data_IF_126504687826
#
_entry.id   IF_126504687826
#
_cell.length_a   1.000
_cell.length_b   1.000
_cell.length_c   1.000
_cell.angle_alpha   90.00
_cell.angle_beta   90.00
_cell.angle_gamma   90.00
#
_symmetry.space_group_name_H-M   'P 1'
#
loop_
_entity.id
_entity.type
_entity.pdbx_description
1 polymer ?
#
# COMPACT_ATOMS: atom_id res chain seq x y z
N UNK A 1 41.00 9.61 4.66
CA UNK A 1 41.65 11.31 3.66
C UNK A 1 42.35 12.03 4.33
N UNK A 2 41.53 12.85 5.26
CA UNK A 2 42.12 13.88 5.80
C UNK A 2 43.05 13.86 6.69
N UNK A 3 43.20 12.75 7.55
CA UNK A 3 44.66 12.39 8.66
C UNK A 3 45.61 11.91 7.05
N UNK A 4 45.47 11.65 6.29
CA UNK A 4 46.65 11.12 5.73
C UNK A 4 46.72 12.22 4.54
N UNK A 5 45.80 13.10 4.58
CA UNK A 5 46.71 14.46 3.74
C UNK A 5 47.26 15.37 4.68
N UNK A 6 47.13 14.94 6.22
CA UNK A 6 47.91 15.90 7.26
C UNK A 6 49.33 15.60 7.63
N UNK A 7 49.09 14.05 7.35
CA UNK A 7 50.69 13.49 7.45
C UNK A 7 51.78 13.82 5.84
N UNK A 8 50.66 13.70 4.53
CA UNK A 8 51.41 14.10 3.80
C UNK A 8 51.87 15.39 3.86
N UNK A 9 50.91 16.25 4.15
CA UNK A 9 51.51 17.86 4.50
C UNK A 9 53.04 18.00 5.35
N UNK A 10 52.82 17.40 7.06
CA UNK A 10 54.42 17.38 8.09
C UNK A 10 55.46 16.96 7.00
N UNK A 11 55.25 15.68 6.08
CA UNK A 11 56.49 15.12 5.05
C UNK A 11 56.61 16.14 4.30
N UNK A 12 55.50 17.02 3.54
CA UNK A 12 56.07 18.00 2.33
C UNK A 12 56.81 19.45 3.12
N UNK A 13 56.15 19.75 4.55
CA UNK A 13 56.84 20.88 5.47
C UNK A 13 58.37 20.50 5.50
N UNK A 14 58.98 19.14 6.41
CA UNK A 14 59.70 18.81 6.60
C UNK A 14 60.56 18.82 5.18
N UNK A 15 60.51 18.69 4.14
CA UNK A 15 61.15 18.27 2.94
C UNK A 15 61.46 19.98 2.78
N UNK A 16 60.71 20.90 2.49
CA UNK A 16 60.87 22.30 1.97
C UNK A 16 62.44 22.89 3.29
N UNK A 17 61.90 22.70 4.74
CA UNK A 17 62.58 23.18 5.49
C UNK A 17 64.44 22.55 5.69
N UNK A 18 64.35 21.22 5.23
CA UNK A 18 65.82 20.60 4.45
C UNK A 18 66.27 21.51 3.32
N UNK A 19 65.48 21.87 2.47
CA UNK A 19 65.52 22.79 1.22
C UNK A 19 66.17 21.30 -0.04
N UNK A 20 65.02 20.59 0.23
CA UNK A 20 64.74 19.25 -1.18
C UNK A 20 64.04 20.03 -1.72
N UNK A 21 63.09 21.02 -1.81
CA UNK A 21 62.12 21.97 -2.52
C UNK A 21 61.98 23.13 -2.41
N UNK A 22 62.16 23.84 -3.68
CA UNK A 22 62.04 25.32 -3.49
C UNK A 22 60.62 25.53 -3.48
N UNK A 23 60.37 26.65 -2.18
CA UNK A 23 58.69 26.94 -1.81
C UNK A 23 58.37 27.87 -3.04
N UNK A 24 59.29 28.81 -3.59
CA UNK A 24 58.55 29.72 -4.53
C UNK A 24 58.59 29.09 -5.97
N UNK A 25 59.72 28.30 -6.70
CA UNK A 25 59.45 27.98 -7.99
C UNK A 25 59.16 26.37 -8.34
N UNK A 26 58.52 25.95 -6.95
CA UNK A 26 58.41 24.50 -6.86
C UNK A 26 59.34 23.10 -7.42
N UNK A 27 60.60 24.30 -7.78
CA UNK A 27 61.50 23.08 -7.76
C UNK A 27 62.24 21.89 -6.97
N UNK A 28 62.73 20.90 -7.55
CA UNK A 28 63.11 19.75 -6.47
C UNK A 28 64.82 20.18 -6.41
N UNK A 29 65.25 20.59 -5.38
CA UNK A 29 66.96 20.64 -5.43
C UNK A 29 67.63 20.03 -6.03
N UNK A 30 68.56 19.81 -7.39
CA UNK A 30 69.10 18.99 -7.83
C UNK A 30 68.74 18.35 -8.46
N UNK A 31 67.70 18.10 -9.08
CA UNK A 31 67.37 18.01 -10.57
C UNK A 31 67.13 18.64 -11.53
N UNK A 32 66.90 18.30 -12.83
CA UNK A 32 67.15 19.44 -14.33
C UNK A 32 65.73 20.07 -13.80
N UNK A 33 66.52 21.57 -14.77
CA UNK A 33 65.34 22.99 -14.44
C UNK A 33 64.10 22.63 -15.31
N UNK A 34 62.70 22.59 -14.30
CA UNK A 34 61.50 22.03 -15.16
C UNK A 34 61.05 20.32 -15.28
N UNK A 35 62.32 19.50 -14.20
CA UNK A 35 61.68 18.29 -14.02
C UNK A 35 60.81 18.07 -12.85
N UNK A 36 59.93 17.75 -12.78
CA UNK A 36 58.31 18.00 -12.29
C UNK A 36 58.37 16.18 -11.83
N UNK A 37 58.80 15.11 -11.86
CA UNK A 37 58.39 13.96 -12.37
C UNK A 37 59.01 13.32 -10.55
N UNK A 38 59.08 11.92 -10.68
CA UNK A 38 59.59 11.38 -9.50
C UNK A 38 60.97 11.18 -9.15
N UNK A 39 61.45 11.79 -8.12
CA UNK A 39 62.79 11.29 -7.61
C UNK A 39 63.09 10.84 -7.10
N UNK A 40 64.22 10.37 -6.79
CA UNK A 40 65.16 9.30 -5.91
C UNK A 40 65.47 9.84 -4.64
N UNK A 41 65.42 11.23 -4.75
CA UNK A 41 65.71 11.89 -3.87
C UNK A 41 65.26 12.17 -3.06
N UNK A 42 64.19 12.05 -3.14
CA UNK A 42 62.63 12.35 -2.23
C UNK A 42 61.86 11.08 -1.65
N UNK A 43 61.55 11.40 -0.85
CA UNK A 43 60.75 10.11 0.04
C UNK A 43 59.36 9.71 -1.03
N UNK A 44 59.44 8.62 -0.92
CA UNK A 44 57.60 8.06 -1.52
C UNK A 44 56.61 9.49 -1.18
N UNK A 45 56.34 9.63 0.07
CA UNK A 45 55.76 10.08 0.71
C UNK A 45 55.45 11.84 0.28
N UNK A 46 57.02 12.62 0.61
CA UNK A 46 56.98 13.83 -0.29
C UNK A 46 56.64 14.03 -1.52
N UNK A 47 57.18 12.95 -2.34
CA UNK A 47 56.94 13.06 -3.89
C UNK A 47 55.58 12.84 -4.14
N UNK A 48 54.29 12.03 -3.27
CA UNK A 48 52.92 12.14 -3.42
C UNK A 48 52.47 13.17 -2.91
N UNK A 49 52.96 14.12 -1.94
CA UNK A 49 52.15 15.20 -1.24
C UNK A 49 52.74 16.43 -1.96
N UNK A 50 54.08 16.05 -2.69
CA UNK A 50 54.32 17.49 -3.92
C UNK A 50 53.20 17.07 -4.94
N UNK A 51 53.04 15.72 -5.87
CA UNK A 51 52.24 15.78 -6.62
C UNK A 51 50.99 16.35 -6.60
N UNK A 52 50.31 16.42 -5.26
CA UNK A 52 49.32 16.58 -4.88
C UNK A 52 49.37 18.43 -4.77
N UNK A 53 49.96 18.80 -4.31
CA UNK A 53 50.13 20.47 -3.89
C UNK A 53 50.12 20.58 -5.58
N UNK A 54 50.78 20.33 -6.36
CA UNK A 54 50.93 20.94 -7.74
C UNK A 54 49.56 20.58 -8.76
N UNK A 55 48.81 19.68 -8.66
CA UNK A 55 47.60 19.33 -8.86
C UNK A 55 46.41 20.07 -8.21
N UNK A 56 45.80 20.65 -9.20
CA UNK A 56 44.35 21.36 -9.40
C UNK A 56 43.43 20.54 -10.43
N UNK A 57 42.28 20.84 -10.41
CA UNK A 57 40.95 19.98 -10.86
C UNK A 57 41.40 19.75 -12.41
N UNK A 58 41.78 20.95 -12.84
CA UNK A 58 42.00 20.56 -14.79
C UNK A 58 43.60 20.93 -14.96
N UNK A 59 44.19 21.49 -14.06
CA UNK A 59 45.54 21.98 -14.09
C UNK A 59 46.43 21.47 -13.31
N UNK A 60 47.88 21.71 -13.74
CA UNK A 60 49.62 21.36 -13.03
C UNK A 60 50.08 22.49 -12.95
N UNK A 61 50.08 23.13 -11.79
CA UNK A 61 51.08 24.09 -11.42
C UNK A 61 51.76 24.10 -10.13
N UNK A 62 52.81 23.79 -10.31
CA UNK A 62 53.92 23.57 -9.23
C UNK A 62 54.60 25.24 -8.99
N UNK A 63 54.16 26.39 -9.71
CA UNK A 63 55.31 27.54 -9.19
C UNK A 63 54.27 28.27 -8.48
N UNK A 64 54.98 28.77 -6.93
CA UNK A 64 54.41 29.35 -6.39
C UNK A 64 53.11 28.77 -5.21
N UNK A 65 52.27 27.62 -5.72
CA UNK A 65 51.44 26.47 -5.20
C UNK A 65 52.20 25.83 -3.79
N UNK A 66 53.10 25.04 -4.04
CA UNK A 66 53.89 24.31 -2.65
C UNK A 66 53.96 25.26 -1.86
N UNK A 67 54.47 26.17 -1.56
CA UNK A 67 54.68 27.34 -0.48
C UNK A 67 53.71 27.77 0.07
N UNK A 68 52.61 28.12 -0.60
CA UNK A 68 51.54 28.80 0.08
C UNK A 68 50.46 27.85 -0.08
N UNK A 69 49.76 26.47 -0.68
CA UNK A 69 48.65 25.97 -0.46
C UNK A 69 48.68 25.17 0.82
N UNK A 70 47.92 24.90 1.57
CA UNK A 70 48.50 23.67 2.53
C UNK A 70 47.20 22.46 2.09
N UNK A 71 47.34 21.28 2.06
CA UNK A 71 46.17 20.38 1.65
C UNK A 71 45.30 20.28 2.65
N UNK A 72 45.63 20.72 3.77
CA UNK A 72 44.54 20.74 4.98
C UNK A 72 44.97 21.61 5.44
N UNK A 73 43.89 22.48 5.98
CA UNK A 73 43.96 24.04 6.50
C UNK A 73 43.70 24.33 7.67
N UNK A 74 44.56 24.85 9.21
CA UNK A 74 44.34 24.69 9.85
C UNK A 74 42.86 24.53 10.95
N UNK A 75 41.79 25.05 10.32
CA UNK A 75 40.29 24.41 10.64
C UNK A 75 40.11 22.92 10.21
N UNK A 76 40.87 21.95 9.93
CA UNK A 76 40.84 20.46 9.17
C UNK A 76 40.01 20.57 7.83
N UNK A 77 39.89 21.51 6.86
CA UNK A 77 39.18 21.23 6.02
C UNK A 77 40.08 21.12 4.97
N UNK A 78 39.80 20.31 4.07
CA UNK A 78 40.24 19.73 2.69
C UNK A 78 40.37 21.16 2.23
N UNK A 79 42.04 21.45 1.19
CA UNK A 79 41.78 22.21 0.34
C UNK A 79 40.48 21.85 -0.99
N UNK A 80 39.93 22.84 -1.15
CA UNK A 80 38.70 22.32 -2.22
C UNK A 80 39.26 22.30 -3.82
N UNK A 81 40.42 23.46 -4.02
CA UNK A 81 40.66 23.44 -5.77
C UNK A 81 41.49 21.58 -6.11
N UNK A 82 41.88 21.39 -5.31
CA UNK A 82 42.30 20.04 -5.48
C UNK A 82 41.84 18.79 -4.88
N UNK A 83 40.86 18.94 -4.08
CA UNK A 83 40.02 17.68 -3.39
C UNK A 83 39.65 16.70 -4.17
N UNK A 84 39.24 16.70 -5.58
CA UNK A 84 39.16 15.61 -6.61
C UNK A 84 40.40 14.78 -6.83
N UNK A 85 41.15 15.97 -7.17
CA UNK A 85 42.39 14.64 -7.89
C UNK A 85 43.13 14.13 -6.23
N UNK A 86 42.95 14.55 -5.14
CA UNK A 86 43.47 14.60 -3.81
C UNK A 86 42.50 12.70 -3.03
N UNK A 87 41.12 12.63 -3.89
CA UNK A 87 40.51 11.83 -3.76
C UNK A 87 40.74 10.70 -4.96
N UNK A 88 40.96 10.95 -5.90
CA UNK A 88 41.67 9.85 -6.48
C UNK A 88 42.90 9.28 -5.71
N UNK A 89 43.92 10.35 -5.89
CA UNK A 89 45.27 9.77 -4.90
C UNK A 89 44.95 9.05 -4.18
N UNK A 90 44.07 9.58 -3.01
CA UNK A 90 43.87 8.67 -1.53
C UNK A 90 43.38 7.28 -2.10
N UNK A 91 41.94 7.26 -2.93
CA UNK A 91 41.46 5.69 -3.35
C UNK A 91 42.05 4.70 -3.79
N UNK A 92 43.60 5.56 -4.52
CA UNK A 92 44.62 4.58 -5.18
C UNK A 92 45.38 3.99 -4.34
N UNK A 93 46.25 5.07 -3.44
CA UNK A 93 47.43 4.67 -3.00
C UNK A 93 47.02 4.27 -1.74
N UNK A 94 46.13 4.61 -0.79
CA UNK A 94 45.50 4.31 0.47
C UNK A 94 44.26 3.52 0.07
N UNK A 95 44.52 2.39 -0.42
CA UNK A 95 43.04 1.52 -0.83
C UNK A 95 42.74 0.64 1.08
N UNK A 96 43.50 0.43 1.33
CA UNK A 96 43.33 -0.39 2.29
C UNK A 96 42.32 0.65 3.84
N UNK A 97 43.27 1.79 3.80
CA UNK A 97 41.77 2.86 4.42
C UNK A 97 41.04 3.01 3.72
N UNK A 98 40.59 2.80 2.25
CA UNK A 98 39.34 2.96 1.64
C UNK A 98 38.72 2.09 2.16
N UNK A 99 39.05 0.35 2.01
CA UNK A 99 38.44 -0.40 2.59
C UNK A 99 37.89 -0.71 3.78
N UNK A 100 38.69 -0.29 4.51
CA UNK A 100 38.45 0.18 6.15
C UNK A 100 37.10 1.34 6.35
N UNK A 101 36.98 2.01 5.47
CA UNK A 101 35.93 3.21 5.80
C UNK A 101 34.55 2.54 5.03
N UNK A 102 34.50 1.16 4.30
CA UNK A 102 33.61 0.70 4.20
C UNK A 102 32.90 1.73 2.94
N UNK A 103 33.54 2.98 2.56
CA UNK A 103 32.49 3.67 1.54
C UNK A 103 32.55 3.27 0.81
N UNK A 104 31.45 3.73 -0.20
CA UNK A 104 31.40 3.25 -1.83
C UNK A 104 30.96 4.57 -2.52
N UNK A 105 32.19 5.07 -3.16
CA UNK A 105 32.39 6.43 -4.29
C UNK A 105 31.39 5.45 -5.25
N UNK A 106 30.25 6.44 -5.75
CA UNK A 106 29.90 6.37 -7.15
C UNK A 106 29.54 8.03 -7.78
N UNK A 107 30.39 7.87 -8.74
CA UNK A 107 31.48 6.88 -10.02
C UNK A 107 32.35 6.69 -9.25
N UNK A 108 33.16 5.82 -9.32
CA UNK A 108 34.55 5.51 -8.81
C UNK A 108 35.40 6.33 -9.14
N UNK A 109 36.33 6.81 -8.05
CA UNK A 109 37.47 7.43 -9.19
C UNK A 109 37.88 6.59 -10.12
N UNK A 110 38.74 7.50 -11.05
CA UNK A 110 39.63 6.96 -12.11
C UNK A 110 40.97 6.11 -11.12
N UNK A 111 41.24 5.22 -11.93
CA UNK A 111 42.45 4.33 -11.95
C UNK A 111 43.75 5.83 -11.70
N UNK A 112 44.73 5.28 -10.89
CA UNK A 112 45.83 6.26 -11.27
C UNK A 112 47.09 5.40 -9.46
N UNK A 113 48.47 5.43 -11.10
CA UNK A 113 49.56 4.66 -10.07
C UNK A 113 50.42 5.74 -10.16
N UNK A 114 51.85 6.00 -9.16
CA UNK A 114 52.94 6.68 -8.67
C UNK A 114 54.11 6.38 -10.42
N UNK A 115 53.42 5.35 -11.21
CA UNK A 115 54.71 4.73 -12.23
C UNK A 115 54.53 5.97 -12.88
N UNK A 116 53.31 6.32 -13.96
CA UNK A 116 53.31 7.64 -14.66
C UNK A 116 54.65 8.89 -14.45
N UNK A 117 55.08 8.88 -15.76
CA UNK A 117 55.84 10.12 -15.32
C UNK A 117 55.49 11.77 -15.74
N UNK A 118 54.21 11.71 -16.06
CA UNK A 118 53.10 12.46 -15.38
C UNK A 118 53.05 12.79 -14.50
N UNK A 119 53.06 14.29 -14.17
CA UNK A 119 52.57 15.08 -12.59
C UNK A 119 50.79 15.37 -12.81
N UNK A 120 50.64 14.89 -13.50
CA UNK A 120 49.13 15.05 -13.55
C UNK A 120 48.21 13.93 -12.89
N UNK A 121 47.47 14.15 -12.20
CA UNK A 121 46.65 13.44 -11.66
C UNK A 121 44.70 13.61 -11.67
N UNK A 122 44.39 12.49 -12.86
CA UNK A 122 43.35 12.60 -13.73
C UNK A 122 41.83 12.73 -11.93
N UNK A 123 41.47 13.88 -12.29
CA UNK A 123 40.16 14.36 -11.16
C UNK A 123 38.99 13.07 -11.18
N UNK A 124 38.58 12.75 -10.06
CA UNK A 124 37.37 12.25 -9.58
C UNK A 124 36.14 13.10 -10.27
N UNK A 125 35.09 12.13 -10.72
CA UNK A 125 33.95 12.69 -11.06
C UNK A 125 32.90 13.59 -9.51
N UNK A 126 32.33 14.34 -9.76
CA UNK A 126 31.14 14.39 -8.86
C UNK A 126 30.84 13.69 -8.52
N UNK A 127 30.99 13.13 -7.06
CA UNK A 127 30.16 11.64 -6.27
C UNK A 127 28.77 11.98 -6.69
N UNK A 128 28.24 10.81 -6.84
CA UNK A 128 26.65 10.75 -6.97
C UNK A 128 26.20 10.13 -5.75
N UNK A 129 27.02 9.18 -5.08
CA UNK A 129 26.61 8.44 -3.94
C UNK A 129 28.23 7.97 -3.15
N UNK A 130 27.98 8.59 -1.53
CA UNK A 130 28.57 7.88 -0.69
C UNK A 130 28.11 7.17 0.06
N UNK A 131 28.51 5.89 1.28
CA UNK A 131 27.97 5.79 2.22
C UNK A 131 28.91 5.66 3.47
N UNK A 132 28.27 5.45 4.71
CA UNK A 132 28.78 5.89 5.95
C UNK A 132 28.10 4.78 6.68
N UNK A 133 29.11 3.82 7.21
CA UNK A 133 28.85 2.70 8.03
C UNK A 133 28.32 2.64 9.45
N UNK A 134 26.85 3.06 10.31
CA UNK A 134 27.10 2.53 11.34
C UNK A 134 26.44 1.09 12.06
N UNK A 135 26.81 0.87 13.02
CA UNK A 135 26.16 -0.16 13.60
C UNK A 135 25.35 0.21 14.77
N UNK A 136 24.26 -0.45 15.08
CA UNK A 136 22.97 -0.43 15.86
C UNK A 136 23.14 -1.28 16.78
N UNK A 137 23.03 -0.40 17.84
CA UNK A 137 23.39 -1.67 19.52
C UNK A 137 21.65 -1.89 20.31
N UNK A 138 21.54 -2.12 20.91
CA UNK A 138 20.23 -2.97 22.20
C UNK A 138 18.94 -2.73 20.61
N UNK A 139 18.71 -2.96 19.91
CA UNK A 139 17.54 -3.22 19.38
C UNK A 139 16.74 -4.60 19.98
N UNK A 140 15.98 -4.52 20.83
CA UNK A 140 15.63 -5.48 21.01
C UNK A 140 13.58 -5.67 21.02
N UNK A 141 13.17 -4.67 21.32
CA UNK A 141 11.96 -4.11 20.71
C UNK A 141 11.36 -3.06 19.62
N UNK A 142 10.10 -3.12 19.70
CA UNK A 142 9.83 -2.85 18.03
C UNK A 142 9.54 -1.22 18.39
N UNK A 143 9.06 -0.95 19.86
CA UNK A 143 9.02 0.34 20.24
C UNK A 143 10.59 1.50 19.89
N UNK A 144 11.15 0.61 20.76
CA UNK A 144 12.57 1.16 20.40
C UNK A 144 13.27 1.22 18.65
N UNK A 145 12.88 0.40 18.42
CA UNK A 145 13.15 0.42 16.65
C UNK A 145 12.58 1.34 16.00
N UNK A 146 11.40 1.83 16.19
CA UNK A 146 10.44 2.69 15.49
C UNK A 146 10.96 3.95 16.49
N UNK A 147 11.78 4.29 17.48
CA UNK A 147 11.99 5.88 18.08
C UNK A 147 13.60 6.10 17.49
N UNK A 148 14.31 4.73 17.14
CA UNK A 148 15.80 4.85 16.41
C UNK A 148 15.12 5.21 15.23
N UNK A 149 14.42 4.61 14.46
CA UNK A 149 14.04 5.46 13.14
C UNK A 149 13.49 6.53 12.74
N UNK A 150 12.78 7.57 13.67
CA UNK A 150 12.26 8.23 13.98
C UNK A 150 13.31 9.71 14.08
N UNK A 151 14.26 9.13 14.77
CA UNK A 151 15.56 10.30 15.66
C UNK A 151 16.36 10.03 14.08
N UNK A 152 16.78 9.24 13.44
CA UNK A 152 17.61 9.04 12.43
C UNK A 152 17.37 9.94 11.47
N UNK A 153 15.81 9.60 10.75
CA UNK A 153 15.00 10.14 10.38
C UNK A 153 14.99 11.72 10.47
N UNK A 154 14.86 11.74 11.29
CA UNK A 154 14.88 13.88 11.88
C UNK A 154 16.36 14.26 11.24
N UNK A 155 17.16 13.43 11.93
CA UNK A 155 18.96 14.10 11.87
C UNK A 155 19.21 14.26 10.28
N UNK A 156 18.88 12.72 9.70
CA UNK A 156 18.56 13.25 8.04
C UNK A 156 18.22 14.32 7.48
N UNK A 157 16.91 14.66 7.80
CA UNK A 157 16.02 15.42 7.91
C UNK A 157 16.35 17.20 8.05
N UNK A 158 17.65 17.07 9.08
CA UNK A 158 17.83 18.70 8.93
C UNK A 158 19.24 18.56 7.93
N UNK A 159 19.85 18.20 8.06
CA UNK A 159 20.95 17.94 6.92
C UNK A 159 20.76 17.57 5.29
N UNK A 160 19.37 17.43 4.92
CA UNK A 160 18.74 17.22 4.12
C UNK A 160 18.48 19.36 3.35
N UNK A 161 17.91 19.57 4.39
CA UNK A 161 17.46 21.48 4.73
C UNK A 161 19.05 22.20 4.72
N UNK A 162 19.60 21.77 5.05
CA UNK A 162 21.09 22.61 4.65
C UNK A 162 21.99 22.07 3.29
N UNK A 163 20.76 21.76 2.16
CA UNK A 163 21.52 21.31 1.01
C UNK A 163 22.20 19.83 1.05
N UNK A 164 22.43 18.70 2.00
CA UNK A 164 23.39 17.57 1.66
C UNK A 164 22.21 16.75 2.33
N UNK A 165 21.86 16.44 0.52
CA UNK A 165 21.01 15.19 0.79
C UNK A 165 21.20 14.21 1.41
N UNK A 166 20.73 13.12 2.40
CA UNK A 166 20.93 12.02 2.42
C UNK A 166 19.45 11.53 3.19
N UNK A 167 19.91 9.74 3.02
CA UNK A 167 18.87 8.60 3.43
C UNK A 167 19.69 7.99 4.76
N UNK A 168 19.04 7.30 5.35
CA UNK A 168 19.27 6.04 6.01
C UNK A 168 19.24 4.78 5.46
N UNK A 169 19.70 3.65 5.39
CA UNK A 169 19.81 2.53 4.61
C UNK A 169 19.59 1.21 5.66
N UNK A 170 19.52 0.31 5.47
CA UNK A 170 19.44 -0.92 6.24
C UNK A 170 17.94 -1.58 6.59
N UNK A 171 17.95 -2.80 7.04
CA UNK A 171 17.19 -3.98 7.35
C UNK A 171 16.45 -3.20 8.77
N UNK A 172 16.25 -2.43 9.41
CA UNK A 172 15.57 -1.82 10.56
C UNK A 172 14.80 -0.70 9.62
N UNK A 173 15.06 -0.23 8.43
CA UNK A 173 14.49 0.81 7.89
C UNK A 173 13.63 0.27 6.99
N UNK A 174 13.90 -0.49 6.43
CA UNK A 174 13.06 -1.47 5.41
C UNK A 174 12.05 -2.51 6.08
N UNK A 175 11.86 -2.56 6.72
CA UNK A 175 11.62 -3.73 7.56
C UNK A 175 10.24 -3.21 8.69
N UNK A 176 11.01 -2.45 9.55
CA UNK A 176 9.84 -1.48 10.55
C UNK A 176 9.57 -0.42 10.28
N UNK A 177 9.83 0.45 9.25
CA UNK A 177 9.83 2.06 8.62
C UNK A 177 8.17 1.90 8.70
N UNK A 178 7.36 0.28 8.20
CA UNK A 178 5.90 0.20 8.33
C UNK A 178 5.23 0.34 9.38
N UNK A 179 5.70 0.32 10.38
CA UNK A 179 5.28 0.41 11.90
C UNK A 179 4.90 2.05 12.20
N UNK A 180 5.77 2.65 11.68
CA UNK A 180 5.87 4.42 11.87
C UNK A 180 4.02 5.05 11.61
N UNK A 181 3.58 4.59 10.78
CA UNK A 181 2.02 5.05 10.44
C UNK A 181 1.21 4.18 10.99
N UNK A 182 1.70 2.79 11.20
CA UNK A 182 0.63 1.68 10.76
C UNK A 182 -0.57 2.07 12.15
N UNK A 183 -0.85 2.71 13.18
CA UNK A 183 -2.31 2.85 14.24
C UNK A 183 -2.46 4.02 13.29
N UNK A 184 -2.30 4.95 12.83
CA UNK A 184 -3.15 6.21 12.28
C UNK A 184 -3.50 5.98 10.93
N UNK A 185 -2.67 5.07 9.70
CA UNK A 185 -3.25 4.53 8.43
C UNK A 185 -4.48 3.49 8.70
N UNK A 186 -4.14 2.45 9.79
CA UNK A 186 -5.75 1.64 10.32
C UNK A 186 -6.03 2.72 10.99
N UNK A 187 -6.36 4.03 11.31
CA UNK A 187 -7.33 4.04 12.05
C UNK A 187 -8.51 5.19 10.65
N UNK A 188 -7.51 5.74 9.59
CA UNK A 188 -8.16 5.92 8.73
C UNK A 188 -8.83 5.27 7.47
N UNK A 189 -7.65 4.01 7.42
CA UNK A 189 -8.42 2.91 6.51
C UNK A 189 -10.46 2.43 6.97
N UNK A 190 -10.13 2.40 8.95
CA UNK A 190 -11.70 1.79 9.37
C UNK A 190 -12.55 3.20 9.58
N UNK A 191 -12.15 4.49 9.28
CA UNK A 191 -13.13 5.66 9.12
C UNK A 191 -13.85 5.71 7.40
N UNK A 192 -12.63 5.02 7.01
CA UNK A 192 -13.14 5.47 5.30
C UNK A 192 -14.20 4.00 5.03
N UNK A 193 -13.85 3.19 5.49
CA UNK A 193 -14.74 1.56 5.10
C UNK A 193 -15.96 2.00 5.78
N UNK A 194 -15.68 3.01 7.12
CA UNK A 194 -16.99 2.76 7.56
C UNK A 194 -18.04 3.93 6.80
N UNK A 195 -17.78 4.96 6.77
CA UNK A 195 -18.31 5.51 5.76
C UNK A 195 -19.01 5.04 3.96
N UNK A 196 -18.08 4.16 3.71
CA UNK A 196 -18.42 3.48 2.53
C UNK A 196 -19.27 2.90 2.81
N UNK A 197 -19.25 1.77 4.07
CA UNK A 197 -20.28 0.98 4.37
C UNK A 197 -21.86 1.40 4.68
N UNK A 198 -21.60 2.53 5.35
CA UNK A 198 -22.57 3.36 5.73
C UNK A 198 -23.38 3.86 4.43
N UNK A 199 -22.69 4.39 3.20
CA UNK A 199 -23.18 5.07 2.05
C UNK A 199 -23.77 4.00 1.36
N UNK A 200 -23.22 2.83 1.21
CA UNK A 200 -23.81 1.38 0.60
C UNK A 200 -24.91 1.32 1.40
N UNK A 201 -24.94 1.14 2.57
CA UNK A 201 -26.35 0.44 3.40
C UNK A 201 -27.17 0.81 3.30
N UNK A 202 -27.16 2.71 3.69
CA UNK A 202 -28.39 3.72 3.23
C UNK A 202 -28.86 3.30 1.94
N UNK A 203 -28.21 3.49 1.12
CA UNK A 203 -28.89 3.22 -0.55
C UNK A 203 -29.66 1.81 -0.61
N UNK A 204 -28.94 0.99 -0.33
CA UNK A 204 -29.54 -0.31 -0.38
C UNK A 204 -30.58 -1.10 0.14
N UNK A 205 -30.55 0.16 1.64
CA UNK A 205 -31.89 -0.33 2.91
C UNK A 205 -33.23 0.82 2.05
N UNK A 206 -32.42 1.94 1.66
CA UNK A 206 -33.48 2.71 1.03
C UNK A 206 -33.91 3.44 2.69
N UNK A 207 -32.94 3.54 3.75
CA UNK A 207 -33.65 3.62 5.36
C UNK A 207 -31.83 4.19 6.03
N UNK A 208 -31.73 5.18 5.84
CA UNK A 208 -30.09 6.07 6.56
C UNK A 208 -30.33 5.36 8.29
N UNK A 209 -31.70 5.45 8.66
CA UNK A 209 -31.82 5.18 10.41
C UNK A 209 -31.27 3.83 10.65
N UNK A 210 -31.93 2.50 9.70
CA UNK A 210 -31.56 1.24 9.45
C UNK A 210 -30.11 1.18 9.19
N UNK A 211 -29.70 1.73 8.60
CA UNK A 211 -27.98 1.77 8.55
C UNK A 211 -27.06 2.46 9.72
N UNK A 212 -27.72 3.54 9.93
CA UNK A 212 -26.71 3.97 11.33
C UNK A 212 -26.69 2.34 12.41
N UNK A 213 -28.12 2.40 12.87
CA UNK A 213 -28.05 0.75 13.50
C UNK A 213 -26.94 -0.04 13.40
N UNK A 214 -27.04 -0.53 12.62
CA UNK A 214 -25.95 -1.47 11.17
C UNK A 214 -24.91 -1.01 11.69
N UNK A 215 -24.37 0.30 11.21
CA UNK A 215 -22.83 0.67 11.93
C UNK A 215 -23.19 1.05 12.98
N UNK A 216 -23.55 1.12 14.34
CA UNK A 216 -23.16 1.16 15.79
C UNK A 216 -22.68 -0.29 15.87
N UNK A 217 -23.45 -1.46 15.35
CA UNK A 217 -23.15 -2.72 16.16
C UNK A 217 -21.59 -3.60 15.00
N UNK A 218 -21.41 -2.60 13.60
CA UNK A 218 -19.96 -2.95 12.73
C UNK A 218 -19.45 -2.58 14.31
N UNK A 219 -19.39 -0.69 14.52
CA UNK A 219 -18.01 -0.12 15.51
C UNK A 219 -18.12 -1.08 16.65
N UNK A 220 -18.70 -1.51 17.28
CA UNK A 220 -19.20 -2.53 18.62
C UNK A 220 -17.99 -3.64 18.30
N UNK A 221 -18.44 -4.51 16.95
CA UNK A 221 -17.64 -5.69 16.40
C UNK A 221 -16.39 -5.42 16.50
N UNK A 222 -15.78 -3.99 15.64
CA UNK A 222 -14.42 -3.97 15.88
C UNK A 222 -13.71 -3.44 17.01
N UNK A 223 -14.04 -3.09 17.54
CA UNK A 223 -13.73 -2.51 18.96
C UNK A 223 -13.54 -3.91 19.79
N UNK A 224 -15.20 -4.92 20.14
CA UNK A 224 -14.55 -5.85 20.77
C UNK A 224 -13.70 -6.85 20.18
N UNK A 225 -13.44 -6.88 19.17
CA UNK A 225 -11.89 -7.76 17.88
C UNK A 225 -10.98 -7.34 18.73
N UNK A 226 -10.61 -6.13 18.58
CA UNK A 226 -9.32 -5.17 18.61
C UNK A 226 -9.21 -5.28 20.62
N UNK A 227 -9.95 -5.34 20.98
CA UNK A 227 -9.75 -5.58 23.00
C UNK A 227 -9.35 -6.61 22.87
N UNK A 228 -10.52 -7.41 22.04
CA UNK A 228 -9.80 -9.22 22.39
C UNK A 228 -8.27 -9.72 21.68
N UNK A 229 -7.80 -9.08 20.72
CA UNK A 229 -6.32 -9.05 20.23
C UNK A 229 -5.52 -8.62 21.59
N UNK A 230 -5.77 -7.07 22.25
CA UNK A 230 -5.04 -7.09 23.17
C UNK A 230 -5.17 -7.93 24.28
N UNK A 231 -6.13 -8.80 24.70
CA UNK A 231 -6.16 -9.72 25.96
C UNK A 231 -5.96 -10.77 25.08
N UNK A 232 -5.68 -11.33 24.26
CA UNK A 232 -4.77 -12.68 23.97
C UNK A 232 -3.34 -12.04 23.54
N UNK A 233 -3.11 -11.15 24.00
CA UNK A 233 -1.53 -10.77 23.80
C UNK A 233 -1.05 -11.20 22.49
N UNK A 234 -1.36 -10.16 21.26
CA UNK A 234 -1.05 -10.66 19.97
C UNK A 234 -0.97 -9.00 19.22
N UNK A 235 -0.13 -9.18 19.27
CA UNK A 235 0.60 -7.80 18.57
C UNK A 235 0.23 -7.14 17.44
N UNK A 236 -0.23 -5.74 17.18
CA UNK A 236 -0.48 -5.15 16.19
C UNK A 236 0.62 -4.97 15.17
N UNK A 237 0.22 -5.40 14.32
CA UNK A 237 0.92 -6.10 13.09
C UNK A 237 -0.10 -5.45 11.86
N UNK A 238 0.76 -5.34 10.48
CA UNK A 238 -0.29 -4.71 9.44
C UNK A 238 -1.07 -6.24 9.37
N UNK A 239 -0.93 -7.33 9.66
CA UNK A 239 -1.59 -8.90 9.30
C UNK A 239 -2.99 -8.51 10.46
N UNK A 240 -2.66 -8.26 11.43
CA UNK A 240 -3.68 -8.29 12.67
C UNK A 240 -4.63 -6.49 12.19
N UNK A 241 -3.89 -6.22 11.55
CA UNK A 241 -4.76 -4.33 11.09
C UNK A 241 -5.38 -4.95 9.73
N UNK A 242 -4.94 -5.60 9.05
CA UNK A 242 -6.44 -6.31 7.84
C UNK A 242 -7.22 -6.97 8.80
N UNK A 243 -6.73 -7.81 9.78
CA UNK A 243 -8.13 -8.63 10.17
C UNK A 243 -9.12 -8.18 10.67
N UNK A 244 -8.84 -6.51 11.45
CA UNK A 244 -9.77 -5.84 11.90
C UNK A 244 -10.76 -4.91 10.95
N UNK A 245 -9.66 -4.74 9.76
CA UNK A 245 -10.75 -4.60 8.95
C UNK A 245 -11.79 -5.32 7.97
N UNK A 246 -10.92 -6.89 8.13
CA UNK A 246 -12.12 -7.71 7.58
C UNK A 246 -13.24 -7.44 8.58
N UNK A 247 -12.85 -7.40 9.70
CA UNK A 247 -13.95 -7.65 10.73
C UNK A 247 -15.60 -6.38 10.21
N UNK A 248 -14.94 -5.21 9.57
CA UNK A 248 -16.12 -4.59 8.84
C UNK A 248 -16.82 -5.27 7.89
N UNK A 249 -15.76 -5.92 7.06
CA UNK A 249 -16.72 -6.85 6.03
C UNK A 249 -17.81 -8.31 6.29
N UNK A 250 -17.04 -8.75 7.69
CA UNK A 250 -17.59 -10.10 7.42
C UNK A 250 -18.82 -9.55 8.91
N UNK A 251 -18.94 -8.43 9.11
CA UNK A 251 -19.73 -8.23 10.12
C UNK A 251 -21.09 -7.45 9.46
N UNK A 252 -20.81 -7.14 8.08
CA UNK A 252 -21.92 -6.51 7.69
C UNK A 252 -22.94 -7.85 7.13
N UNK A 253 -21.88 -8.57 6.72
CA UNK A 253 -22.88 -10.36 6.33
C UNK A 253 -24.22 -10.31 7.81
N UNK A 254 -23.31 -10.51 8.37
CA UNK A 254 -24.21 -11.06 9.92
C UNK A 254 -25.31 -10.04 10.28
N UNK A 255 -25.21 -8.63 9.85
CA UNK A 255 -25.95 -7.66 10.60
C UNK A 255 -27.08 -7.74 9.22
N UNK A 256 -26.63 -7.29 7.66
CA UNK A 256 -27.21 -6.85 6.77
C UNK A 256 -28.41 -7.79 6.25
N UNK A 257 -28.68 -9.17 6.49
CA UNK A 257 -29.33 -10.23 6.49
C UNK A 257 -30.83 -9.89 7.44
N UNK A 258 -30.22 -9.70 8.49
CA UNK A 258 -30.81 -9.34 9.70
C UNK A 258 -32.06 -8.11 9.40
N UNK A 259 -30.93 -7.18 9.57
CA UNK A 259 -32.42 -6.16 9.10
C UNK A 259 -32.94 -5.80 7.82
N UNK A 260 -32.57 -6.37 6.92
CA UNK A 260 -33.54 -6.50 5.66
C UNK A 260 -34.45 -7.02 5.91
N UNK A 261 -34.72 -8.34 6.66
CA UNK A 261 -35.52 -9.02 6.89
C UNK A 261 -36.51 -8.39 8.23
N UNK A 262 -36.29 -7.69 8.61
CA UNK A 262 -36.53 -7.17 9.57
C UNK A 262 -37.71 -6.26 9.10
N UNK A 263 -36.84 -5.72 7.84
CA UNK A 263 -37.54 -4.15 7.18
C UNK A 263 -38.45 -4.51 6.28
N UNK A 264 -38.28 -5.81 5.69
CA UNK A 264 -39.26 -6.48 4.95
C UNK A 264 -40.39 -7.02 5.55
N UNK A 265 -40.63 -7.32 6.78
CA UNK A 265 -41.70 -7.88 7.82
C UNK A 265 -42.66 -7.27 8.23
N UNK A 266 -43.97 -7.66 8.53
CA UNK A 266 -45.05 -6.88 8.85
C UNK A 266 -45.63 -7.03 10.01
N UNK A 267 -46.37 -5.72 10.87
CA UNK A 267 -46.56 -6.18 11.93
C UNK A 267 -46.11 -5.06 13.12
N UNK A 268 -46.40 -4.92 14.17
CA UNK A 268 -45.22 -4.74 15.46
C UNK A 268 -44.01 -4.97 15.53
N UNK A 269 -43.41 -4.25 16.02
CA UNK A 269 -42.04 -3.93 15.98
C UNK A 269 -41.83 -5.34 16.83
N UNK A 270 -42.11 -6.31 17.48
CA UNK A 270 -41.84 -7.52 18.22
C UNK A 270 -42.46 -8.94 17.30
N UNK A 271 -43.39 -8.65 16.47
CA UNK A 271 -43.57 -9.79 15.41
C UNK A 271 -42.73 -9.39 14.92
N UNK A 272 -42.60 -8.23 13.72
CA UNK A 272 -41.27 -8.26 12.77
C UNK A 272 -40.13 -8.82 13.36
N UNK A 273 -39.55 -8.63 14.50
CA UNK A 273 -38.67 -9.19 15.23
C UNK A 273 -38.72 -10.80 15.19
N UNK A 274 -39.39 -11.37 15.46
CA UNK A 274 -39.79 -12.23 15.92
C UNK A 274 -40.02 -13.52 14.32
N UNK A 275 -40.62 -12.86 13.64
CA UNK A 275 -40.67 -13.25 12.00
C UNK A 275 -39.32 -12.82 11.64
N UNK A 276 -38.72 -12.11 11.74
CA UNK A 276 -37.21 -12.02 10.96
C UNK A 276 -36.47 -13.18 11.37
N UNK A 277 -36.37 -13.18 13.09
CA UNK A 277 -35.73 -14.44 13.30
C UNK A 277 -35.68 -15.95 12.56
N UNK A 278 -37.29 -16.20 12.79
CA UNK A 278 -37.54 -17.64 12.19
C UNK A 278 -36.62 -17.52 10.94
N UNK A 279 -36.85 -16.23 9.73
CA UNK A 279 -36.69 -16.37 8.42
C UNK A 279 -34.89 -16.58 8.42
N UNK A 280 -34.39 -16.04 9.29
CA UNK A 280 -32.55 -15.38 9.21
C UNK A 280 -32.05 -16.24 9.78
N UNK A 281 -32.29 -17.19 10.85
CA UNK A 281 -31.88 -17.16 12.27
C UNK A 281 -30.93 -18.65 11.52
N UNK A 282 -31.22 -19.29 10.70
CA UNK A 282 -30.79 -20.92 10.27
C UNK A 282 -29.90 -20.41 8.84
N UNK A 283 -30.31 -19.99 7.92
CA UNK A 283 -29.13 -19.07 7.01
C UNK A 283 -27.49 -18.18 7.51
N UNK A 284 -28.14 -17.52 8.55
CA UNK A 284 -26.98 -16.65 9.33
C UNK A 284 -25.91 -17.64 10.06
N UNK A 285 -26.65 -18.67 10.62
CA UNK A 285 -25.67 -19.87 10.92
C UNK A 285 -24.98 -20.71 10.48
N UNK A 286 -25.78 -21.68 9.63
CA UNK A 286 -24.99 -22.15 8.73
C UNK A 286 -23.98 -21.13 7.80
N UNK A 287 -24.13 -20.49 7.32
CA UNK A 287 -23.15 -18.81 7.00
C UNK A 287 -21.81 -18.70 7.86
N UNK A 288 -22.07 -18.40 9.20
CA UNK A 288 -21.25 -18.70 10.14
C UNK A 288 -20.50 -20.06 10.24
N UNK A 289 -20.91 -20.86 10.53
CA UNK A 289 -20.49 -22.57 10.58
C UNK A 289 -19.50 -23.10 9.14
N UNK A 290 -19.73 -22.85 8.35
CA UNK A 290 -19.27 -22.74 6.55
C UNK A 290 -17.99 -21.83 6.80
N UNK A 291 -17.85 -20.73 7.32
CA UNK A 291 -16.67 -19.93 7.82
C UNK A 291 -15.70 -20.99 8.50
N UNK A 292 -16.20 -20.96 9.83
CA UNK A 292 -15.50 -21.33 10.74
C UNK A 292 -15.09 -23.06 10.40
N UNK A 293 -15.46 -23.77 9.32
CA UNK A 293 -15.12 -24.94 9.09
C UNK A 293 -14.15 -24.49 7.76
N UNK A 294 -13.78 -23.96 7.19
CA UNK A 294 -12.97 -23.26 6.61
C UNK A 294 -11.59 -22.47 7.39
N UNK A 295 -11.77 -21.92 8.24
CA UNK A 295 -10.35 -21.40 8.74
C UNK A 295 -10.02 -22.53 10.26
N UNK A 296 -10.70 -23.61 10.30
CA UNK A 296 -10.72 -24.80 11.46
C UNK A 296 -9.25 -25.29 10.69
N UNK A 297 -9.28 -25.28 9.25
CA UNK A 297 -7.80 -26.03 8.54
C UNK A 297 -6.51 -25.22 9.13
N UNK A 298 -6.63 -24.19 9.84
CA UNK A 298 -5.52 -23.05 9.77
C UNK A 298 -5.04 -23.64 11.07
N UNK A 299 -5.84 -24.21 11.90
CA UNK A 299 -5.43 -24.65 13.29
C UNK A 299 -4.40 -25.71 13.18
N UNK A 300 -4.36 -26.78 12.63
CA UNK A 300 -3.44 -27.63 12.25
C UNK A 300 -2.48 -27.42 11.60
N UNK A 301 -1.98 -26.03 11.38
CA UNK A 301 -0.63 -25.67 10.76
C UNK A 301 0.59 -25.80 11.84
N UNK A 302 1.49 -25.87 11.55
CA UNK A 302 3.23 -26.20 12.42
C UNK A 302 3.44 -24.84 12.49
N UNK A 303 2.86 -23.63 11.86
CA UNK A 303 3.48 -22.33 12.06
C UNK A 303 2.82 -21.56 13.25
N UNK A 304 3.39 -21.39 14.77
CA UNK A 304 2.54 -20.39 15.73
C UNK A 304 2.03 -19.54 15.21
N UNK A 305 2.58 -18.56 14.25
CA UNK A 305 1.84 -17.68 13.76
C UNK A 305 0.66 -17.54 12.79
N UNK A 306 0.84 -18.72 11.75
CA UNK A 306 -0.58 -19.30 11.54
C UNK A 306 -2.18 -18.69 12.87
N UNK A 307 -1.64 -19.95 12.95
CA UNK A 307 -2.43 -20.31 14.58
C UNK A 307 -2.77 -18.77 15.17
N UNK A 308 -2.25 -18.52 15.49
CA UNK A 308 -2.56 -17.11 16.82
C UNK A 308 -3.30 -15.84 16.23
N UNK A 309 -2.02 -15.45 14.71
CA UNK A 309 -2.63 -14.35 14.16
C UNK A 309 -4.31 -14.91 12.83
N UNK A 310 -4.28 -16.34 12.53
CA UNK A 310 -5.44 -16.21 11.81
C UNK A 310 -6.13 -16.71 12.20
N UNK A 311 -5.76 -18.29 12.59
CA UNK A 311 -7.15 -18.98 13.34
C UNK A 311 -7.56 -18.46 14.72
N UNK A 312 -7.19 -18.06 15.51
CA UNK A 312 -7.42 -17.93 16.98
C UNK A 312 -8.10 -16.39 16.25
N UNK A 313 -7.84 -15.29 15.95
CA UNK A 313 -8.05 -14.19 15.36
C UNK A 313 -9.31 -14.04 14.85
N UNK A 314 -9.28 -14.86 14.09
CA UNK A 314 -10.50 -15.03 12.66
C UNK A 314 -12.19 -15.93 13.29
N UNK A 315 -11.50 -16.80 14.34
CA UNK A 315 -12.45 -17.03 15.18
C UNK A 315 -13.31 -16.81 16.05
N UNK A 316 -12.58 -15.66 16.73
CA UNK A 316 -13.11 -15.12 17.80
C UNK A 316 -14.20 -14.02 16.50
N UNK A 317 -13.30 -13.61 15.75
CA UNK A 317 -14.41 -12.60 14.56
C UNK A 317 -15.29 -13.30 14.67
N UNK A 318 -15.41 -14.37 14.06
CA UNK A 318 -16.63 -15.27 13.91
C UNK A 318 -17.71 -15.37 14.93
N UNK A 319 -17.26 -15.53 16.01
CA UNK A 319 -18.07 -15.72 17.26
C UNK A 319 -18.62 -14.10 17.83
N UNK A 320 -17.85 -13.22 17.96
CA UNK A 320 -18.66 -11.88 18.13
C UNK A 320 -19.19 -11.31 17.02
N UNK A 321 -18.93 -11.54 15.74
CA UNK A 321 -19.91 -11.76 15.03
C UNK A 321 -21.32 -11.94 14.79
N UNK A 322 -21.46 -13.44 15.16
CA UNK A 322 -22.94 -14.27 15.51
C UNK A 322 -23.48 -13.44 17.05
N UNK A 323 -22.75 -13.43 17.92
CA UNK A 323 -22.93 -12.63 19.10
C UNK A 323 -24.04 -11.26 18.72
N UNK A 324 -23.26 -10.64 18.15
CA UNK A 324 -23.20 -8.87 17.99
C UNK A 324 -24.82 -9.09 17.05
N UNK A 325 -24.33 -10.05 16.00
CA UNK A 325 -25.60 -10.03 14.82
C UNK A 325 -26.52 -10.52 15.00
N UNK A 326 -26.58 -11.80 15.98
CA UNK A 326 -28.27 -12.17 16.07
C UNK A 326 -28.61 -12.29 17.28
N UNK A 327 -28.01 -11.69 18.83
CA UNK A 327 -28.19 -11.37 19.82
C UNK A 327 -28.17 -10.06 20.18
N UNK A 328 -27.33 -9.41 19.91
CA UNK A 328 -27.59 -7.91 20.51
C UNK A 328 -28.37 -7.23 19.20
N UNK A 329 -28.32 -6.99 17.90
CA UNK A 329 -29.02 -6.38 17.06
C UNK A 329 -30.52 -6.45 16.65
N UNK A 330 -31.14 -7.91 16.94
CA UNK A 330 -32.46 -7.86 17.19
C UNK A 330 -33.19 -7.56 17.98
N UNK A 331 -32.24 -7.22 19.62
CA UNK A 331 -33.12 -6.26 20.97
C UNK A 331 -32.54 -4.93 20.19
N UNK A 332 -31.15 -4.36 19.83
CA UNK A 332 -31.56 -3.08 19.55
C UNK A 332 -32.95 -2.70 18.52
N UNK A 333 -33.07 -3.46 17.15
CA UNK A 333 -34.25 -3.26 16.51
C UNK A 333 -35.43 -2.89 16.74
N UNK A 334 -35.67 -4.47 18.06
CA UNK A 334 -37.09 -4.56 18.87
C UNK A 334 -37.28 -2.96 19.26
N UNK A 335 -36.06 -2.21 19.92
CA UNK A 335 -36.46 -1.07 20.86
C UNK A 335 -36.65 0.31 20.02
N UNK A 336 -35.77 0.19 19.07
CA UNK A 336 -34.98 1.09 18.18
C UNK A 336 -35.62 1.76 17.03
N UNK A 337 -36.09 0.03 16.26
CA UNK A 337 -36.23 -0.25 15.02
C UNK A 337 -37.17 1.20 14.19
N UNK A 338 -36.48 1.04 12.85
CA UNK A 338 -37.35 2.10 11.99
C UNK A 338 -39.24 1.59 11.95
N UNK A 339 -40.00 2.46 11.75
CA UNK A 339 -41.71 2.43 11.60
C UNK A 339 -42.04 1.14 10.32
N UNK A 340 -42.83 0.63 10.27
CA UNK A 340 -42.99 0.15 9.07
C UNK A 340 -43.21 0.62 7.90
N UNK A 341 -42.68 0.16 7.13
CA UNK A 341 -42.35 1.08 5.23
C UNK A 341 -44.41 0.21 4.98
N UNK A 342 -44.69 -0.48 4.93
CA UNK A 342 -45.95 -1.06 4.49
C UNK A 342 -47.00 -1.22 5.95
N UNK A 343 -48.22 -0.34 5.93
CA UNK A 343 -49.05 -0.99 7.06
C UNK A 343 -50.61 -1.48 6.06
N UNK A 344 -50.54 -2.87 6.51
CA UNK A 344 -51.89 -2.92 5.44
C UNK A 344 -53.50 -2.31 6.56
N UNK A 345 -54.10 -1.91 5.19
CA UNK A 345 -55.30 -1.14 6.01
C UNK A 345 -56.11 -1.89 6.82
N UNK A 346 -56.28 -3.18 6.46
CA UNK A 346 -57.15 -4.00 7.43
C UNK A 346 -56.33 -4.61 8.62
N UNK A 347 -55.58 -4.11 8.75
CA UNK A 347 -55.04 -4.16 10.52
C UNK A 347 -54.56 -6.01 10.95
N UNK A 348 -54.36 -6.51 9.55
CA UNK A 348 -54.14 -8.14 9.62
C UNK A 348 -52.66 -8.06 9.46
N UNK A 349 -51.32 -8.78 9.81
CA UNK A 349 -49.71 -8.74 9.45
C UNK A 349 -49.43 -9.92 8.49
N UNK A 350 -50.74 -9.45 8.11
CA UNK A 350 -50.17 -10.53 6.27
C UNK A 350 -51.10 -9.64 5.21
N UNK A 351 -50.38 -9.45 4.12
CA UNK A 351 -50.76 -9.23 2.83
C UNK A 351 -51.73 -10.55 2.17
N UNK A 352 -52.86 -9.68 1.50
CA UNK A 352 -53.46 -10.61 1.09
C UNK A 352 -52.88 -11.39 -0.24
N UNK A 353 -53.03 -12.90 -0.42
CA UNK A 353 -52.38 -13.64 -1.49
C UNK A 353 -52.82 -12.97 -2.86
N UNK A 354 -51.82 -12.78 -3.68
CA UNK A 354 -51.63 -12.39 -4.90
C UNK A 354 -52.97 -13.30 -5.89
N UNK A 355 -53.83 -12.67 -6.27
CA UNK A 355 -54.88 -13.78 -6.78
C UNK A 355 -54.32 -14.32 -7.91
N UNK A 356 -55.17 -15.78 -7.37
CA UNK A 356 -54.19 -16.50 -8.45
C UNK A 356 -54.34 -16.58 -9.97
N UNK A 357 -53.17 -16.70 -10.63
CA UNK A 357 -52.91 -16.65 -11.79
C UNK A 357 -54.16 -16.79 -13.01
N UNK A 358 -54.37 -18.61 -12.87
CA UNK A 358 -56.04 -18.56 -12.87
C UNK A 358 -57.18 -17.79 -13.68
N UNK A 359 -57.28 -17.07 -12.54
CA UNK A 359 -58.25 -16.00 -12.34
C UNK A 359 -57.76 -14.99 -12.75
N UNK A 360 -56.47 -14.47 -12.77
CA UNK A 360 -56.37 -13.62 -14.26
C UNK A 360 -56.21 -13.74 -15.81
N UNK A 361 -56.43 -15.42 -15.76
CA UNK A 361 -56.05 -15.75 -17.22
C UNK A 361 -57.53 -15.89 -17.40
N UNK A 362 -58.44 -16.23 -16.39
CA UNK A 362 -59.94 -16.54 -17.14
C UNK A 362 -60.74 -15.07 -17.09
N UNK A 363 -60.17 -14.23 -16.07
CA UNK A 363 -61.02 -12.53 -16.25
C UNK A 363 -60.11 -12.17 -18.00
N UNK A 364 -58.78 -12.26 -18.09
CA UNK A 364 -58.53 -12.02 -19.48
C UNK A 364 -59.23 -12.71 -20.86
N UNK A 365 -59.26 -14.19 -20.61
CA UNK A 365 -60.13 -14.88 -21.42
C UNK A 365 -61.83 -14.37 -21.74
N UNK A 366 -62.16 -14.05 -20.42
CA UNK A 366 -63.80 -13.47 -19.95
C UNK A 366 -63.93 -12.37 -20.64
N UNK A 367 -62.61 -11.30 -20.98
CA UNK A 367 -63.11 -9.84 -21.62
C UNK A 367 -62.36 -10.00 -22.29
N UNK A 368 -61.34 -10.51 -23.22
CA UNK A 368 -61.23 -10.98 -24.51
C UNK A 368 -62.32 -11.67 -25.49
N UNK A 369 -63.26 -12.88 -24.77
CA UNK A 369 -64.40 -13.07 -25.13
C UNK A 369 -65.54 -12.10 -25.33
N UNK A 370 -65.56 -11.19 -24.40
CA UNK A 370 -66.81 -10.09 -24.12
C UNK A 370 -66.29 -8.88 -25.08
N UNK A 371 -64.56 -8.74 -25.49
CA UNK A 371 -64.58 -7.80 -26.54
C UNK A 371 -64.90 -8.30 -27.86
N UNK A 372 -64.07 -9.31 -28.20
CA UNK A 372 -64.92 -10.43 -29.45
C UNK A 372 -66.56 -10.22 -29.52
N UNK A 373 -67.33 -10.76 -28.73
CA UNK A 373 -68.80 -10.19 -29.09
C UNK A 373 -69.21 -9.44 -29.00
N UNK A 374 -67.97 -8.20 -28.92
CA UNK A 374 -69.22 -6.50 -28.93
C UNK A 374 -68.42 -6.23 -30.53
N UNK A 375 -67.32 -6.69 -30.89
CA UNK A 375 -66.58 -6.16 -32.10
C UNK A 375 -67.75 -7.23 -33.15
N UNK A 376 -67.99 -8.40 -32.99
CA UNK A 376 -68.72 -8.78 -33.95
C UNK A 376 -70.44 -8.14 -34.23
N UNK A 377 -70.06 -7.34 -33.18
CA UNK A 377 -71.64 -6.69 -33.57
C UNK A 377 -71.61 -5.54 -34.12
N UNK A 378 -70.58 -4.92 -34.14
CA UNK A 378 -70.60 -3.51 -34.53
C UNK A 378 -69.62 -3.40 -36.37
N UNK A 379 -69.58 -4.06 -36.51
CA UNK A 379 -69.37 -4.42 -38.06
C UNK A 379 -70.35 -4.12 -38.85
N UNK A 380 -70.91 -3.26 -39.46
CA UNK A 380 -71.54 -2.33 -40.11
C UNK A 380 -71.50 -1.03 -40.25
N UNK A 381 -70.03 -0.91 -40.75
CA UNK A 381 -69.94 0.34 -41.57
C UNK A 381 -68.63 1.33 -40.68
N UNK A 382 -67.57 2.34 -41.47
CA UNK A 382 -67.02 3.72 -41.96
C UNK A 382 -65.57 3.82 -40.51
N UNK A 383 -64.44 3.22 -41.48
CA UNK A 383 -63.65 4.62 -41.95
C UNK A 383 -62.60 5.22 -40.92
N UNK A 384 -61.13 5.29 -40.81
CA UNK A 384 -60.54 6.24 -40.22
C UNK A 384 -59.62 5.31 -39.38
N UNK A 385 -57.96 5.45 -40.39
CA UNK A 385 -56.65 5.39 -39.47
C UNK A 385 -56.64 5.85 -37.92
N UNK A 386 -55.55 4.77 -37.56
CA UNK A 386 -55.03 4.99 -36.18
C UNK A 386 -53.64 3.94 -36.01
N UNK A 387 -52.39 4.63 -35.43
CA UNK A 387 -51.38 3.14 -35.47
C UNK A 387 -51.50 2.89 -33.69
N UNK A 388 -50.03 1.83 -33.60
CA UNK A 388 -49.68 1.37 -32.82
C UNK A 388 -50.19 0.36 -31.99
N UNK A 389 -49.78 -0.84 -31.87
CA UNK A 389 -48.19 -0.86 -31.15
C UNK A 389 -47.84 -2.32 -30.93
N UNK A 390 -46.55 -2.87 -30.97
CA UNK A 390 -45.52 -4.11 -31.29
C UNK A 390 -45.97 -4.56 -29.58
N UNK A 391 -46.06 -5.84 -29.09
CA UNK A 391 -45.38 -6.28 -28.37
C UNK A 391 -45.62 -7.62 -28.29
N UNK A 392 -44.58 -8.52 -29.00
CA UNK A 392 -44.49 -9.74 -28.70
C UNK A 392 -43.94 -10.42 -27.70
N UNK A 393 -45.03 -10.95 -26.66
CA UNK A 393 -44.31 -11.66 -25.45
C UNK A 393 -44.06 -13.23 -25.74
N UNK A 394 -42.82 -13.57 -25.49
CA UNK A 394 -42.54 -15.07 -25.71
C UNK A 394 -43.21 -15.78 -24.50
N UNK A 395 -44.14 -16.62 -24.48
CA UNK A 395 -44.46 -17.74 -24.03
C UNK A 395 -44.08 -18.75 -24.21
N UNK A 396 -42.89 -19.51 -23.06
CA UNK A 396 -42.97 -21.40 -23.12
C UNK A 396 -44.07 -21.79 -22.81
N UNK A 397 -44.69 -22.71 -23.52
CA UNK A 397 -45.66 -23.89 -22.59
C UNK A 397 -44.69 -25.36 -22.52
N UNK A 398 -45.05 -25.98 -21.36
CA UNK A 398 -44.61 -26.89 -20.96
C UNK A 398 -45.20 -28.13 -21.80
N UNK A 399 -44.82 -28.83 -22.20
CA UNK A 399 -45.62 -30.29 -23.09
C UNK A 399 -45.26 -31.20 -22.37
N UNK A 400 -46.18 -32.33 -21.74
CA UNK A 400 -46.53 -33.33 -21.56
C UNK A 400 -44.90 -34.86 -22.18
N UNK A 401 -44.90 -35.13 -21.14
CA UNK A 401 -44.54 -36.75 -21.56
C UNK A 401 -43.35 -37.40 -22.80
N UNK A 402 -42.40 -37.87 -22.58
CA UNK A 402 -41.90 -38.94 -23.37
C UNK A 402 -40.20 -38.70 -24.00
N UNK A 403 -38.91 -38.93 -23.19
CA UNK A 403 -38.04 -39.57 -23.54
C UNK A 403 -36.95 -38.98 -25.33
N UNK A 404 -36.68 -38.12 -25.17
CA UNK A 404 -34.86 -38.81 -26.14
C UNK A 404 -34.03 -37.02 -25.88
N UNK A 405 -33.03 -36.82 -26.06
CA UNK A 405 -31.68 -36.12 -25.41
C UNK A 405 -31.71 -34.72 -26.70
N UNK A 406 -30.87 -33.96 -26.15
CA UNK A 406 -31.06 -32.51 -26.35
C UNK A 406 -30.22 -32.67 -27.69
N UNK A 407 -30.27 -31.73 -28.72
CA UNK A 407 -29.70 -31.69 -29.66
C UNK A 407 -29.67 -30.02 -30.17
N UNK A 408 -28.36 -29.32 -30.39
CA UNK A 408 -28.30 -27.97 -30.71
C UNK A 408 -28.90 -27.62 -31.95
N UNK A 409 -29.62 -26.85 -32.39
CA UNK A 409 -29.74 -25.93 -33.84
C UNK A 409 -29.52 -24.60 -33.72
N UNK A 410 -29.11 -24.28 -34.97
CA UNK A 410 -28.64 -23.05 -35.00
C UNK A 410 -29.58 -22.08 -35.29
N UNK A 411 -29.45 -20.69 -34.61
CA UNK A 411 -30.11 -19.44 -35.17
C UNK A 411 -29.91 -18.72 -36.91
N UNK A 412 -30.86 -18.51 -37.25
CA UNK A 412 -30.78 -18.28 -38.81
C UNK A 412 -31.71 -17.11 -38.87
N UNK A 413 -31.57 -15.92 -38.52
CA UNK A 413 -31.49 -14.06 -38.93
C UNK A 413 -31.26 -13.32 -38.68
N UNK A 414 -30.14 -13.28 -38.63
CA UNK A 414 -29.28 -12.01 -38.78
C UNK A 414 -28.12 -11.89 -40.08
N UNK A 415 -29.07 -11.24 -40.88
CA UNK A 415 -28.45 -10.53 -42.30
C UNK A 415 -29.41 -9.45 -42.14
N UNK A 416 -27.91 -8.54 -42.22
CA UNK A 416 -28.17 -6.70 -43.06
C UNK A 416 -28.24 -5.56 -41.47
N UNK A 417 -27.33 -5.41 -41.16
CA UNK A 417 -26.74 -3.78 -41.62
C UNK A 417 -25.44 -3.78 -40.82
N UNK A 418 -24.53 -2.63 -41.52
CA UNK A 418 -23.31 -2.56 -40.92
C UNK A 418 -22.23 -3.45 -41.58
N UNK A 419 -21.07 -2.76 -42.56
CA UNK A 419 -20.44 -1.88 -43.14
C UNK A 419 -20.09 -1.99 -43.94
N UNK A 420 -20.25 -0.72 -44.95
CA UNK A 420 -19.26 -0.22 -46.22
C UNK A 420 -17.69 0.25 -45.66
N UNK A 421 -16.93 0.32 -46.34
CA UNK A 421 -15.94 0.60 -47.04
C UNK A 421 -14.88 0.01 -46.25
N UNK A 422 -13.69 -0.94 -46.86
CA UNK A 422 -13.20 -0.98 -48.09
C UNK A 422 -11.56 -0.45 -47.44
N UNK A 423 -10.66 -1.14 -47.40
CA UNK A 423 -9.30 -0.99 -47.54
C UNK A 423 -8.71 -0.94 -46.39
#
# INVERSE_FOLDING_TARGET
MRTWLRNLQLKLDEAIEKKLIDPVTGQIIGEPKGYYGWSSRLSSDVNIAYRLACNTRYAVDCAGRVGKIRLVDESGIINIDGFYNYLTAWYNLDSMMYHVSQASFIPAPPTWTMNNDTLFIPPAGPMSYSQIPFYLTGLTNTPIIVKMIKEIRAICDEFDRENLPNFPSGIAFTFWEQYLHLSTNLMHAIAIIAVAVFLVLSVITCNPWAAGIIMMILVLITVELAGFLGLAGIKLNPISAVTIITAVGIGVEFTAHVVLSFLTSLGTRNDRMAACIERVFVPVIHGALSTLLGIVMLAFSEFEFVVKYFFVVMTALIAVGIINGLFLLPVLLSLIGPPCEVSPIDGTDRLDPPPPVRRKLRKRQAQEMQTHRRNDSDDSNTGTLGLENCSTMLLIDPSRGGITTPRLSVNSHARSASAHITS
#
